data_IF_978110849221
#
_entry.id   IF_978110849221
#
_cell.length_a   1.000
_cell.length_b   1.000
_cell.length_c   1.000
_cell.angle_alpha   90.00
_cell.angle_beta   90.00
_cell.angle_gamma   90.00
#
_symmetry.space_group_name_H-M   'P 1'
#
loop_
_entity.id
_entity.type
_entity.pdbx_description
1 polymer ?
#
# COMPACT_ATOMS: atom_id res chain seq x y z
N UNK A 1 -15.05 52.66 -48.89
CA UNK A 1 -14.27 52.37 -46.73
C UNK A 1 -14.72 51.44 -46.20
N UNK A 2 -13.35 51.27 -45.68
CA UNK A 2 -13.02 50.52 -44.42
C UNK A 2 -14.22 49.46 -44.16
N UNK A 3 -13.64 47.98 -43.98
CA UNK A 3 -13.07 47.06 -42.52
C UNK A 3 -14.91 46.35 -42.61
N UNK A 4 -14.33 45.49 -41.79
CA UNK A 4 -13.52 44.49 -41.38
C UNK A 4 -14.48 42.84 -41.26
N UNK A 5 -13.81 42.02 -41.84
CA UNK A 5 -14.22 40.23 -41.51
C UNK A 5 -13.76 40.16 -40.07
N UNK A 6 -14.81 39.58 -39.42
CA UNK A 6 -15.02 39.05 -37.79
C UNK A 6 -14.88 37.46 -37.79
N UNK A 7 -13.70 37.05 -37.97
CA UNK A 7 -13.43 35.91 -37.41
C UNK A 7 -14.16 35.55 -35.78
N UNK A 8 -15.03 34.64 -35.67
CA UNK A 8 -15.35 34.22 -34.35
C UNK A 8 -14.23 33.47 -34.18
N UNK A 9 -13.75 33.89 -32.71
CA UNK A 9 -12.54 33.36 -32.30
C UNK A 9 -13.33 32.06 -31.27
N UNK A 10 -13.11 30.82 -31.65
CA UNK A 10 -13.35 29.06 -31.03
C UNK A 10 -12.76 29.69 -29.46
N UNK A 11 -13.50 29.70 -28.43
CA UNK A 11 -13.35 29.64 -27.23
C UNK A 11 -13.23 28.32 -27.06
N UNK A 12 -11.82 28.09 -26.91
CA UNK A 12 -11.06 26.78 -26.50
C UNK A 12 -11.26 27.34 -24.82
N UNK A 13 -12.47 26.55 -24.38
CA UNK A 13 -12.08 26.40 -22.19
C UNK A 13 -11.18 25.63 -22.14
N UNK A 14 -9.98 26.49 -22.31
CA UNK A 14 -9.10 25.33 -20.94
C UNK A 14 -9.44 25.26 -19.68
N UNK A 15 -10.42 23.74 -19.81
CA UNK A 15 -10.31 23.13 -18.87
C UNK A 15 -9.20 23.24 -17.59
N UNK A 16 -9.51 23.91 -16.54
CA UNK A 16 -8.56 23.76 -15.88
C UNK A 16 -8.42 22.69 -15.41
N UNK A 17 -6.85 22.45 -15.74
CA UNK A 17 -6.50 20.54 -15.30
C UNK A 17 -6.05 21.20 -13.79
N UNK A 18 -6.81 21.70 -12.91
CA UNK A 18 -6.58 21.74 -11.64
C UNK A 18 -5.68 20.85 -11.34
N UNK A 19 -4.48 21.08 -10.64
CA UNK A 19 -3.04 20.20 -9.96
C UNK A 19 -3.73 18.98 -9.12
N UNK A 20 -4.89 18.35 -9.13
CA UNK A 20 -5.17 17.31 -8.09
C UNK A 20 -4.05 16.88 -8.01
N UNK A 21 -3.40 17.15 -6.48
CA UNK A 21 -2.36 16.36 -5.70
C UNK A 21 -2.20 14.96 -6.63
N UNK A 22 -1.01 14.44 -7.43
CA UNK A 22 -1.09 13.13 -7.58
C UNK A 22 -0.91 12.17 -6.76
N UNK A 23 -2.03 11.13 -6.77
CA UNK A 23 -2.20 10.37 -5.54
C UNK A 23 -1.47 9.98 -5.04
N UNK A 24 -0.97 10.18 -3.42
CA UNK A 24 0.50 9.38 -2.84
C UNK A 24 0.33 8.12 -2.14
N UNK A 25 1.17 7.13 -2.38
CA UNK A 25 0.76 6.19 -1.12
C UNK A 25 1.30 6.40 0.08
N UNK A 26 1.81 7.73 0.66
CA UNK A 26 1.92 8.19 2.35
C UNK A 26 0.93 7.86 2.93
N UNK A 27 0.83 7.36 3.45
CA UNK A 27 -0.14 7.23 4.67
C UNK A 27 -0.63 6.47 5.12
N UNK A 28 -2.08 5.88 6.04
CA UNK A 28 -1.86 4.94 6.49
C UNK A 28 -3.29 4.32 5.90
N UNK A 29 -3.34 2.85 5.41
CA UNK A 29 -4.32 1.96 5.22
C UNK A 29 -4.65 0.73 6.05
N UNK A 30 -6.03 0.45 5.13
CA UNK A 30 -6.87 -0.67 6.21
C UNK A 30 -7.37 -1.00 4.88
N UNK A 31 -7.83 -2.71 5.11
CA UNK A 31 -8.06 -3.94 4.04
C UNK A 31 -7.90 -5.16 4.97
N UNK A 32 -8.33 -5.51 3.67
CA UNK A 32 -8.83 -7.21 4.17
C UNK A 32 -7.88 -8.00 3.60
N UNK A 33 -6.87 -8.81 3.67
CA UNK A 33 -6.05 -9.90 2.69
C UNK A 33 -6.46 -11.14 2.91
N UNK A 34 -6.64 -12.40 1.78
CA UNK A 34 -7.09 -13.76 2.29
C UNK A 34 -5.71 -14.19 1.87
N UNK A 35 -5.01 -14.83 3.06
CA UNK A 35 -3.32 -15.37 2.93
C UNK A 35 -4.47 -17.40 3.20
N UNK A 36 -3.68 -17.61 2.56
CA UNK A 36 -4.31 -19.32 2.69
C UNK A 36 -6.24 -19.87 3.11
N UNK A 37 -6.66 -18.92 2.37
CA UNK A 37 -8.18 -19.12 2.79
C UNK A 37 -8.47 -18.31 3.80
N UNK A 38 -7.78 -18.05 4.80
CA UNK A 38 -7.73 -16.99 5.49
C UNK A 38 -8.13 -15.52 5.78
N UNK A 39 -8.89 -14.92 5.83
CA UNK A 39 -9.09 -13.30 6.11
C UNK A 39 -8.59 -13.08 6.75
N UNK A 40 -7.67 -11.92 6.66
CA UNK A 40 -6.90 -11.32 7.87
C UNK A 40 -7.16 -9.97 7.95
N UNK A 41 -7.76 -9.49 8.54
CA UNK A 41 -7.70 -7.37 8.53
C UNK A 41 -6.45 -6.64 8.68
N UNK A 42 -5.80 -5.96 8.58
CA UNK A 42 -4.08 -5.85 8.53
C UNK A 42 -4.07 -3.59 8.16
N UNK A 43 -3.69 -3.62 8.94
CA UNK A 43 -3.38 -1.90 8.52
C UNK A 43 -1.55 -2.01 8.46
N UNK A 44 -1.34 -1.07 7.20
CA UNK A 44 -0.21 -0.46 6.87
C UNK A 44 0.40 0.84 6.81
N UNK A 45 1.16 1.74 7.11
CA UNK A 45 2.08 2.63 6.47
C UNK A 45 2.92 2.77 6.24
N UNK A 46 2.81 3.54 4.93
CA UNK A 46 3.24 3.80 3.66
C UNK A 46 4.52 5.40 4.54
N UNK A 47 5.49 5.61 4.75
CA UNK A 47 5.78 6.73 5.50
C UNK A 47 6.69 7.24 4.19
N UNK A 48 7.20 8.55 4.37
CA UNK A 48 7.80 9.64 3.25
C UNK A 48 9.64 9.05 3.08
N UNK A 49 9.88 8.81 3.77
CA UNK A 49 11.56 8.34 3.96
C UNK A 49 11.46 6.67 3.12
N UNK A 50 10.74 6.10 2.89
CA UNK A 50 10.71 4.56 1.92
C UNK A 50 10.55 3.81 2.51
N UNK A 51 9.63 3.26 4.05
CA UNK A 51 9.48 2.56 5.19
C UNK A 51 8.31 2.43 4.95
N UNK A 52 7.68 1.29 4.66
CA UNK A 52 6.41 0.13 5.09
C UNK A 52 6.28 -0.38 6.29
N UNK A 53 5.01 -0.11 7.55
CA UNK A 53 5.17 -0.90 8.22
C UNK A 53 4.01 -1.42 8.29
N UNK A 54 3.98 -2.54 8.63
CA UNK A 54 2.49 -3.54 8.97
C UNK A 54 2.18 -3.99 9.89
N UNK A 55 0.70 -4.21 10.36
CA UNK A 55 0.62 -4.52 11.69
C UNK A 55 -0.37 -5.73 11.47
N UNK A 56 -0.47 -6.89 11.87
CA UNK A 56 -1.10 -7.96 11.36
C UNK A 56 -1.58 -8.96 12.69
N UNK A 57 -2.61 -8.92 13.08
CA UNK A 57 -3.17 -10.27 13.93
C UNK A 57 -3.81 -11.28 13.43
N UNK A 58 -3.07 -12.03 14.01
CA UNK A 58 -3.40 -13.82 13.66
C UNK A 58 -3.87 -14.55 15.13
N UNK A 59 -5.42 -15.04 15.17
CA UNK A 59 -5.14 -15.90 16.31
C UNK A 59 -4.99 -15.04 17.87
N UNK A 60 -4.95 -13.85 17.86
CA UNK A 60 -4.81 -12.46 18.87
C UNK A 60 -3.36 -12.25 19.43
N UNK A 61 -2.10 -13.01 18.15
CA UNK A 61 -0.80 -12.36 18.19
C UNK A 61 -0.73 -11.61 17.46
N UNK A 62 -0.04 -10.21 17.59
CA UNK A 62 0.21 -8.68 16.74
C UNK A 62 1.44 -9.50 16.24
N UNK A 63 1.50 -9.23 15.00
CA UNK A 63 3.08 -9.37 14.57
C UNK A 63 3.08 -7.58 13.88
N UNK A 64 4.49 -7.12 14.27
CA UNK A 64 4.83 -5.84 13.37
C UNK A 64 5.50 -6.39 12.44
N UNK A 65 5.47 -5.52 11.20
CA UNK A 65 6.39 -6.27 10.12
C UNK A 65 7.27 -4.74 9.83
N UNK A 66 8.37 -4.58 9.29
CA UNK A 66 8.98 -3.59 8.59
C UNK A 66 9.84 -3.61 7.30
N UNK A 67 9.36 -3.32 6.69
CA UNK A 67 10.24 -3.21 4.70
C UNK A 67 10.32 -1.75 4.60
N UNK A 68 11.25 -1.72 3.65
CA UNK A 68 11.84 -0.79 2.86
C UNK A 68 10.55 -0.77 1.86
N UNK A 69 10.21 0.48 0.57
CA UNK A 69 9.42 0.43 -0.55
C UNK A 69 9.89 1.35 -1.48
N UNK A 70 9.49 1.10 -2.79
CA UNK A 70 9.73 1.78 -3.86
C UNK A 70 8.89 1.62 -4.48
N UNK A 71 8.34 2.88 -4.98
CA UNK A 71 7.30 2.96 -5.67
C UNK A 71 7.45 3.73 -6.98
N UNK A 72 7.69 2.90 -8.20
CA UNK A 72 8.14 3.50 -9.71
C UNK A 72 7.03 3.62 -10.72
N UNK A 73 6.07 4.59 -11.03
CA UNK A 73 5.05 4.65 -11.60
C UNK A 73 3.53 3.30 -11.34
N UNK A 74 3.54 2.55 -11.39
CA UNK A 74 2.28 1.69 -11.04
C UNK A 74 3.25 0.47 -10.12
N UNK A 75 4.78 0.18 -10.18
CA UNK A 75 5.21 -1.14 -9.67
C UNK A 75 5.83 0.07 -7.82
N UNK A 76 5.22 -1.06 -7.61
CA UNK A 76 5.60 -1.05 -6.20
C UNK A 76 6.71 -2.22 -5.64
N UNK A 77 8.24 -2.21 -5.10
CA UNK A 77 8.74 -2.98 -4.69
C UNK A 77 9.55 -2.84 -3.33
N UNK A 78 8.94 -4.04 -2.43
CA UNK A 78 8.83 -3.86 -0.92
C UNK A 78 10.22 -4.63 -0.94
N UNK A 79 11.17 -4.78 0.29
CA UNK A 79 11.76 -5.67 0.76
C UNK A 79 11.69 -5.93 1.70
N UNK A 80 11.57 -6.98 2.15
CA UNK A 80 11.35 -7.15 3.60
C UNK A 80 12.45 -6.88 4.71
N UNK A 81 12.73 -6.45 6.24
CA UNK A 81 13.73 -6.20 6.65
C UNK A 81 13.68 -7.09 8.25
N UNK A 82 12.51 -6.16 8.82
CA UNK A 82 12.44 -7.68 10.44
C UNK A 82 11.02 -7.80 10.26
N UNK A 83 10.27 -8.69 11.19
CA UNK A 83 9.10 -8.72 12.05
C UNK A 83 9.52 -8.78 13.25
N UNK A 84 8.75 -8.62 14.52
CA UNK A 84 8.70 -8.89 15.53
C UNK A 84 7.20 -8.92 15.89
N UNK A 85 6.84 -9.85 16.91
CA UNK A 85 5.69 -10.09 17.82
C UNK A 85 5.18 -8.76 18.61
N UNK A 86 4.14 -8.68 18.57
CA UNK A 86 3.36 -7.14 19.37
C UNK A 86 2.74 -7.74 20.63
N UNK A 87 3.89 -7.28 21.67
CA UNK A 87 3.10 -7.95 23.24
C UNK A 87 3.46 -9.11 23.50
N UNK A 88 2.41 -10.11 24.62
CA UNK A 88 3.01 -10.97 25.27
C UNK A 88 2.49 -12.24 24.41
N UNK A 89 3.14 -13.41 23.65
CA UNK A 89 3.93 -14.39 23.02
C UNK A 89 3.29 -15.35 24.29
N UNK A 90 2.26 -15.75 24.42
CA UNK A 90 1.91 -17.41 25.32
C UNK A 90 2.64 -18.71 25.05
N UNK A 91 3.13 -19.33 26.02
CA UNK A 91 3.89 -20.35 25.86
C UNK A 91 3.50 -21.36 24.46
N UNK A 92 2.15 -21.21 24.84
CA UNK A 92 1.49 -22.59 23.92
C UNK A 92 2.09 -22.38 22.49
N UNK A 93 1.64 -20.93 22.05
CA UNK A 93 2.14 -20.71 20.36
C UNK A 93 3.48 -20.26 20.11
N UNK A 94 4.59 -20.25 20.98
CA UNK A 94 5.65 -19.57 20.26
C UNK A 94 6.77 -20.15 20.09
N UNK A 95 6.68 -22.13 19.97
CA UNK A 95 7.61 -22.51 18.48
C UNK A 95 6.61 -22.73 17.63
N UNK A 96 5.83 -22.38 17.24
CA UNK A 96 4.74 -22.20 16.18
C UNK A 96 5.12 -20.82 15.53
N UNK A 97 5.44 -19.76 16.09
CA UNK A 97 5.42 -18.34 15.92
C UNK A 97 7.15 -18.04 15.74
N UNK A 98 8.29 -19.07 16.53
CA UNK A 98 9.72 -19.23 16.19
C UNK A 98 9.87 -19.54 14.80
N UNK A 99 9.10 -20.48 14.32
CA UNK A 99 9.42 -21.28 12.82
C UNK A 99 8.65 -20.05 12.25
N UNK A 100 7.41 -19.63 12.35
CA UNK A 100 7.06 -18.49 10.87
C UNK A 100 8.17 -17.51 10.90
N UNK A 101 8.13 -17.07 12.05
CA UNK A 101 9.46 -16.02 12.37
C UNK A 101 10.55 -16.12 11.35
N UNK A 102 11.60 -17.65 11.78
CA UNK A 102 12.62 -17.85 10.94
C UNK A 102 11.96 -18.02 9.55
N UNK A 103 10.64 -18.49 9.01
CA UNK A 103 10.44 -18.77 7.46
C UNK A 103 10.67 -17.31 6.57
N UNK A 104 10.13 -16.32 7.73
CA UNK A 104 10.38 -14.92 7.15
C UNK A 104 11.61 -14.08 7.31
N UNK A 105 12.49 -14.62 8.00
CA UNK A 105 13.72 -14.14 8.70
C UNK A 105 14.70 -14.65 6.71
N UNK A 106 14.02 -15.74 6.17
CA UNK A 106 14.63 -16.36 4.98
C UNK A 106 14.58 -15.31 3.45
N UNK A 107 13.31 -14.81 3.80
CA UNK A 107 13.33 -13.98 3.15
C UNK A 107 13.59 -12.61 3.12
N UNK A 108 14.25 -11.94 4.08
CA UNK A 108 15.25 -10.93 4.30
C UNK A 108 15.91 -10.41 3.19
N UNK A 109 15.58 -8.89 3.21
CA UNK A 109 16.46 -8.59 1.59
C UNK A 109 16.17 -8.75 0.54
N UNK A 110 15.25 -9.80 0.56
CA UNK A 110 14.70 -9.92 -0.61
C UNK A 110 13.48 -9.24 -1.50
N UNK A 111 13.50 -8.37 -2.65
CA UNK A 111 12.81 -8.38 -3.19
C UNK A 111 10.97 -8.71 -3.79
N UNK A 112 10.62 -8.15 -3.12
CA UNK A 112 9.03 -8.43 -3.84
C UNK A 112 8.46 -7.21 -4.64
N UNK A 113 8.00 -7.95 -5.54
CA UNK A 113 7.09 -6.69 -6.54
C UNK A 113 5.29 -6.76 -6.61
N UNK A 114 5.06 -5.66 -6.69
CA UNK A 114 3.70 -5.78 -6.89
C UNK A 114 3.26 -4.89 -7.55
N UNK A 115 1.91 -4.48 -8.05
CA UNK A 115 1.14 -3.25 -8.90
C UNK A 115 0.47 -2.61 -8.00
N UNK A 116 0.47 -1.35 -8.14
CA UNK A 116 -0.60 -0.58 -7.37
C UNK A 116 -1.03 0.68 -8.27
N UNK A 117 -3.05 0.38 -8.39
CA UNK A 117 -3.50 1.30 -9.04
C UNK A 117 -4.14 2.20 -7.75
N UNK A 118 -4.22 3.39 -7.86
CA UNK A 118 -4.92 4.06 -7.47
C UNK A 118 -6.49 4.19 -8.15
N UNK A 119 -7.37 4.07 -7.87
CA UNK A 119 -8.40 3.83 -7.89
C UNK A 119 -9.45 5.44 -7.45
N UNK A 120 -8.70 6.04 -6.26
CA UNK A 120 -9.22 7.06 -6.24
C UNK A 120 -8.37 7.62 -5.41
N UNK A 121 -8.47 9.14 -4.01
CA UNK A 121 -7.83 9.45 -3.31
C UNK A 121 -7.50 8.46 -2.13
N UNK A 122 -8.62 8.16 -1.59
CA UNK A 122 -8.54 6.98 -0.37
C UNK A 122 -8.75 5.75 -1.06
N UNK A 123 -8.77 5.01 -2.11
CA UNK A 123 -8.72 3.78 -2.43
C UNK A 123 -7.67 3.15 -3.42
N UNK A 124 -7.23 2.11 -2.98
CA UNK A 124 -5.64 1.53 -3.57
C UNK A 124 -6.00 -0.22 -4.19
N UNK A 125 -6.30 -0.67 -5.32
CA UNK A 125 -6.31 -1.49 -5.80
C UNK A 125 -4.30 -2.06 -5.94
N UNK A 126 -4.04 -3.69 -4.66
CA UNK A 126 -2.76 -3.81 -5.11
C UNK A 126 -3.05 -5.14 -5.37
N UNK A 127 -2.27 -5.56 -6.27
CA UNK A 127 -1.89 -6.95 -7.29
C UNK A 127 -0.20 -7.73 -6.55
N UNK A 128 -0.73 -8.35 -6.05
CA UNK A 128 0.52 -9.62 -5.88
C UNK A 128 1.18 -10.14 -6.61
N UNK A 129 2.81 -10.47 -6.45
CA UNK A 129 3.29 -11.68 -7.33
C UNK A 129 3.00 -13.06 -7.48
N UNK A 130 1.81 -13.26 -6.94
CA UNK A 130 0.78 -14.11 -6.79
C UNK A 130 -0.11 -14.10 -7.91
N UNK A 131 -0.38 -12.69 -8.46
CA UNK A 131 -1.45 -12.24 -9.21
C UNK A 131 -2.76 -12.16 -7.92
N UNK A 132 -2.72 -12.37 -7.05
CA UNK A 132 -3.93 -11.97 -6.00
C UNK A 132 -4.26 -10.35 -5.86
N UNK A 133 -5.27 -10.04 -5.94
CA UNK A 133 -5.79 -8.67 -6.21
C UNK A 133 -6.01 -8.60 -4.55
N UNK A 134 -5.86 -7.44 -3.89
CA UNK A 134 -6.10 -6.59 -2.23
C UNK A 134 -6.47 -5.26 -2.99
N UNK A 135 -7.50 -4.94 -1.81
CA UNK A 135 -8.39 -3.62 -2.02
C UNK A 135 -7.79 -2.89 -0.54
N UNK A 136 -7.50 -1.88 -0.28
CA UNK A 136 -7.35 -0.82 0.62
C UNK A 136 -7.79 0.59 0.59
N UNK A 137 -8.49 0.52 1.97
CA UNK A 137 -8.74 2.27 2.13
C UNK A 137 -8.10 3.32 3.02
N UNK A 138 -8.13 4.12 2.53
CA UNK A 138 -7.24 5.26 3.58
C UNK A 138 -7.67 5.54 4.97
N UNK A 139 -6.98 4.96 6.09
CA UNK A 139 -7.64 5.58 7.19
C UNK A 139 -7.16 7.33 7.29
N UNK A 140 -8.57 7.60 7.37
CA UNK A 140 -8.44 9.18 7.56
C UNK A 140 -8.34 9.51 8.82
N UNK A 141 -7.47 10.60 9.14
CA UNK A 141 -6.63 10.87 10.58
C UNK A 141 -8.05 11.41 11.70
N UNK A 142 -8.26 11.16 12.17
CA UNK A 142 -9.32 11.75 13.29
C UNK A 142 -8.80 13.30 13.83
#
# INVERSE_FOLDING_TARGET
MNKAVAFGIVALGLMAVGCAPKPSLVGKWTGDMTVQGQTLSGNFEFTSDGKLKMNFSQGGIGIAVNSGYKLEGDKLTTTFESAEPVGEVPAMVKAMLDQAMKQMDQQKGKPEVSTVVFKDADTIEMTGSNGQKMSWTRVKAE
#
